data_IF_230818464384
#
_entry.id   IF_230818464384
#
_cell.length_a   1.000
_cell.length_b   1.000
_cell.length_c   1.000
_cell.angle_alpha   90.00
_cell.angle_beta   90.00
_cell.angle_gamma   90.00
#
_symmetry.space_group_name_H-M   'P 1'
#
loop_
_entity.id
_entity.type
_entity.pdbx_description
1 polymer ?
#
# COMPACT_ATOMS: atom_id res chain seq x y z
N UNK A 1 -36.47 -19.45 -32.44
CA UNK A 1 -36.13 -18.10 -32.18
C UNK A 1 -34.73 -18.56 -31.22
N UNK A 2 -33.70 -18.33 -31.73
CA UNK A 2 -32.93 -18.28 -30.31
C UNK A 2 -32.81 -17.01 -29.42
N UNK A 3 -33.37 -16.87 -28.71
CA UNK A 3 -33.20 -15.51 -27.40
C UNK A 3 -31.64 -14.74 -28.06
N UNK A 4 -31.59 -13.94 -28.41
CA UNK A 4 -29.95 -12.92 -27.90
C UNK A 4 -29.21 -13.31 -26.47
N UNK A 5 -30.24 -13.75 -25.72
CA UNK A 5 -29.80 -14.12 -24.39
C UNK A 5 -28.90 -15.71 -24.11
N UNK A 6 -29.65 -16.05 -24.81
CA UNK A 6 -28.58 -17.92 -25.27
C UNK A 6 -27.29 -17.48 -25.63
N UNK A 7 -26.74 -16.39 -26.03
CA UNK A 7 -25.04 -15.97 -25.92
C UNK A 7 -24.64 -15.36 -24.80
N UNK A 8 -24.92 -15.30 -23.56
CA UNK A 8 -24.47 -15.57 -22.29
C UNK A 8 -24.49 -16.07 -21.97
N UNK A 9 -22.44 -16.17 -21.54
CA UNK A 9 -22.06 -17.57 -21.21
C UNK A 9 -21.59 -18.67 -22.20
N UNK A 10 -22.06 -18.73 -23.89
CA UNK A 10 -21.65 -19.26 -24.52
C UNK A 10 -20.83 -18.58 -25.32
N UNK A 11 -19.22 -19.60 -25.35
CA UNK A 11 -18.30 -19.05 -26.15
C UNK A 11 -17.41 -18.22 -25.47
N UNK A 12 -16.79 -18.56 -24.44
CA UNK A 12 -15.91 -17.72 -23.35
C UNK A 12 -14.42 -17.35 -24.47
N UNK A 13 -14.00 -16.76 -24.86
CA UNK A 13 -12.86 -16.48 -25.80
C UNK A 13 -11.94 -15.96 -24.69
N UNK A 14 -12.36 -15.83 -23.20
CA UNK A 14 -11.65 -15.37 -22.00
C UNK A 14 -11.16 -16.60 -21.02
N UNK A 15 -10.18 -17.41 -20.98
CA UNK A 15 -10.14 -18.46 -20.18
C UNK A 15 -9.70 -18.22 -18.62
N UNK A 16 -10.05 -17.07 -18.03
CA UNK A 16 -9.94 -16.67 -16.97
C UNK A 16 -10.50 -15.04 -17.02
N UNK A 17 -12.21 -15.09 -16.64
CA UNK A 17 -12.81 -13.88 -16.34
C UNK A 17 -12.18 -13.11 -15.18
N UNK A 18 -11.63 -13.98 -14.09
CA UNK A 18 -11.44 -13.09 -12.63
C UNK A 18 -9.73 -12.24 -13.21
N UNK A 19 -9.16 -12.26 -14.04
CA UNK A 19 -8.31 -11.64 -14.49
C UNK A 19 -8.52 -10.22 -14.89
N UNK A 20 -9.53 -10.10 -15.32
CA UNK A 20 -10.64 -8.76 -15.79
C UNK A 20 -10.81 -7.79 -14.71
N UNK A 21 -11.20 -8.58 -13.40
CA UNK A 21 -11.13 -7.49 -12.15
C UNK A 21 -10.22 -6.70 -11.83
N UNK A 22 -10.76 -5.71 -11.31
CA UNK A 22 -9.46 -4.17 -10.92
C UNK A 22 -9.06 -4.91 -10.11
N UNK A 23 -9.64 -5.43 -8.81
CA UNK A 23 -8.58 -6.23 -7.73
C UNK A 23 -8.12 -7.68 -8.01
N UNK A 24 -7.86 -7.88 -9.59
CA UNK A 24 -7.19 -9.07 -9.80
C UNK A 24 -5.08 -8.93 -9.39
N UNK A 25 -5.05 -9.87 -8.69
CA UNK A 25 -3.39 -9.88 -8.46
C UNK A 25 -2.95 -11.09 -9.47
N UNK A 26 -1.99 -11.08 -10.33
CA UNK A 26 -1.88 -12.40 -10.74
C UNK A 26 -0.49 -12.71 -9.47
N UNK A 27 -0.32 -13.94 -9.69
CA UNK A 27 0.49 -14.96 -9.14
C UNK A 27 1.69 -14.61 -9.47
N UNK A 28 2.56 -14.06 -10.96
CA UNK A 28 3.35 -14.08 -11.06
C UNK A 28 3.16 -12.75 -12.18
N UNK A 29 3.97 -11.63 -11.95
CA UNK A 29 4.45 -10.39 -12.77
C UNK A 29 5.20 -10.84 -13.73
N UNK A 30 5.39 -10.94 -15.27
CA UNK A 30 6.36 -11.17 -16.13
C UNK A 30 6.79 -9.61 -16.82
N UNK A 31 8.26 -9.74 -17.05
CA UNK A 31 9.02 -8.34 -17.29
C UNK A 31 9.12 -7.67 -16.16
N UNK A 32 9.11 -7.75 -14.89
CA UNK A 32 9.49 -6.61 -14.35
C UNK A 32 10.19 -7.51 -12.81
N UNK A 33 10.91 -8.43 -13.10
CA UNK A 33 11.98 -9.20 -12.30
C UNK A 33 12.46 -7.96 -11.79
N UNK A 34 13.51 -7.08 -12.82
CA UNK A 34 14.45 -6.02 -12.35
C UNK A 34 14.04 -5.43 -11.23
N UNK A 35 12.51 -5.07 -10.90
CA UNK A 35 12.14 -3.45 -10.09
C UNK A 35 11.55 -4.79 -8.94
N UNK A 36 11.21 -5.69 -9.33
CA UNK A 36 10.91 -6.90 -8.16
C UNK A 36 12.12 -7.11 -7.12
N UNK A 37 13.79 -7.34 -7.96
CA UNK A 37 14.57 -7.49 -7.22
C UNK A 37 14.98 -6.36 -6.69
N UNK A 38 14.87 -5.10 -6.71
CA UNK A 38 15.47 -3.52 -6.77
C UNK A 38 14.45 -3.20 -5.59
N UNK A 39 12.94 -3.58 -5.38
CA UNK A 39 12.21 -3.20 -3.80
C UNK A 39 12.37 -4.14 -3.38
N UNK A 40 12.69 -5.80 -3.65
CA UNK A 40 13.31 -6.92 -2.51
C UNK A 40 14.64 -6.35 -1.61
N UNK A 41 15.64 -5.51 -2.48
CA UNK A 41 17.11 -5.21 -1.71
C UNK A 41 16.79 -4.10 -0.97
N UNK A 42 15.60 -3.25 -1.00
CA UNK A 42 15.31 -1.98 -0.35
C UNK A 42 14.56 -2.39 1.03
N UNK A 43 14.02 -3.28 1.17
CA UNK A 43 13.22 -3.86 1.81
C UNK A 43 13.43 -4.95 3.24
N UNK A 44 15.24 -5.66 2.20
CA UNK A 44 15.91 -6.76 2.83
C UNK A 44 16.08 -6.50 4.69
N UNK A 45 15.58 -5.44 5.06
CA UNK A 45 16.34 -5.10 6.63
C UNK A 45 14.92 -5.02 7.63
N UNK A 46 13.65 -5.54 6.65
CA UNK A 46 12.19 -5.55 7.30
C UNK A 46 12.71 -6.92 8.06
N UNK A 47 13.59 -7.84 7.36
CA UNK A 47 13.50 -8.85 8.45
C UNK A 47 14.56 -8.75 10.19
N UNK A 48 14.82 -8.07 10.04
CA UNK A 48 15.68 -7.11 11.52
C UNK A 48 15.18 -7.07 12.19
N UNK A 49 13.64 -6.24 12.03
CA UNK A 49 13.55 -5.64 13.42
C UNK A 49 13.51 -4.28 13.65
N UNK A 50 14.63 -3.82 12.57
CA UNK A 50 15.29 -2.16 13.20
C UNK A 50 15.36 -1.14 12.18
N UNK A 51 14.30 -1.51 11.09
CA UNK A 51 14.25 -0.49 10.07
C UNK A 51 12.90 -0.26 9.00
N UNK A 52 12.68 0.54 8.67
CA UNK A 52 11.65 1.75 8.41
C UNK A 52 12.08 1.69 6.77
N UNK A 53 11.65 1.16 5.89
CA UNK A 53 11.64 0.88 4.55
C UNK A 53 10.78 1.96 3.68
N UNK A 54 11.46 2.31 2.61
CA UNK A 54 10.75 3.34 1.61
C UNK A 54 11.05 3.07 0.54
N UNK A 55 9.89 3.14 -0.24
CA UNK A 55 10.04 3.10 -1.67
C UNK A 55 9.50 3.97 -2.54
N UNK A 56 9.27 4.70 -3.67
CA UNK A 56 8.80 5.15 -4.49
C UNK A 56 8.49 4.49 -5.55
N UNK A 57 7.49 3.98 -6.37
CA UNK A 57 7.28 3.83 -7.72
C UNK A 57 6.59 4.82 -9.03
N UNK A 58 7.22 4.80 -9.97
CA UNK A 58 6.95 6.02 -10.82
C UNK A 58 6.66 5.33 -12.03
N UNK A 59 5.81 5.36 -12.73
CA UNK A 59 6.00 5.34 -14.37
C UNK A 59 4.18 5.83 -14.87
N UNK A 60 4.08 5.72 -15.92
CA UNK A 60 2.96 6.14 -16.81
C UNK A 60 1.50 5.42 -16.24
N UNK A 61 0.53 6.04 -16.65
CA UNK A 61 -0.82 5.17 -15.92
C UNK A 61 -1.02 3.99 -16.63
N UNK A 62 -1.61 2.92 -16.71
CA UNK A 62 -1.93 1.48 -17.17
C UNK A 62 -0.06 0.79 -17.08
N UNK A 63 0.61 1.54 -16.59
CA UNK A 63 2.06 0.61 -16.24
C UNK A 63 2.23 -0.53 -15.30
N UNK A 64 1.13 -0.59 -14.66
CA UNK A 64 1.15 -2.04 -13.73
C UNK A 64 1.56 -1.77 -12.39
N UNK A 65 2.19 -0.30 -11.86
CA UNK A 65 2.48 -0.16 -10.80
C UNK A 65 1.87 -0.27 -9.64
N UNK A 66 0.49 -0.37 -9.87
CA UNK A 66 -0.38 -1.01 -8.59
C UNK A 66 -0.15 -2.42 -7.96
N UNK A 67 -0.13 -2.86 -9.38
CA UNK A 67 -0.23 -4.69 -9.04
C UNK A 67 1.13 -4.91 -8.69
N UNK A 68 2.58 -4.49 -9.28
CA UNK A 68 3.99 -4.44 -8.87
C UNK A 68 3.69 -4.54 -7.29
N UNK A 69 2.90 -3.35 -6.91
CA UNK A 69 3.13 -2.93 -5.30
C UNK A 69 2.47 -4.09 -4.33
N UNK A 70 1.48 -4.66 -5.18
CA UNK A 70 0.56 -5.64 -4.46
C UNK A 70 0.85 -6.86 -4.45
N UNK A 71 1.50 -7.13 -5.39
CA UNK A 71 2.13 -8.15 -5.57
C UNK A 71 3.43 -8.70 -4.88
N UNK A 72 4.66 -7.62 -5.04
CA UNK A 72 5.14 -7.42 -4.14
C UNK A 72 5.22 -7.72 -2.54
N UNK A 73 3.87 -6.39 -1.91
CA UNK A 73 3.77 -6.78 -0.49
C UNK A 73 3.06 -8.30 -0.26
N UNK A 74 2.36 -8.68 -1.03
CA UNK A 74 2.00 -10.24 -0.53
C UNK A 74 3.19 -11.14 -0.52
N UNK A 75 3.76 -11.24 -1.54
CA UNK A 75 5.12 -12.41 -1.49
C UNK A 75 6.10 -11.59 -0.36
N UNK A 76 5.99 -10.76 0.33
CA UNK A 76 7.38 -10.33 0.89
C UNK A 76 6.04 -10.82 2.54
N UNK A 77 5.18 -10.71 2.81
CA UNK A 77 4.09 -11.13 3.72
C UNK A 77 4.52 -12.56 3.79
N UNK A 78 4.17 -13.10 2.61
CA UNK A 78 4.43 -14.71 2.84
C UNK A 78 5.91 -15.36 2.72
N UNK A 79 6.92 -14.25 2.53
CA UNK A 79 8.18 -14.78 2.99
C UNK A 79 8.60 -14.88 4.47
N UNK A 80 7.99 -13.48 4.81
CA UNK A 80 8.44 -13.32 6.12
C UNK A 80 7.44 -13.67 7.17
N UNK A 81 6.63 -15.36 6.77
CA UNK A 81 5.32 -15.26 7.56
C UNK A 81 5.77 -16.02 8.94
N UNK A 82 7.11 -16.60 9.04
CA UNK A 82 7.64 -17.50 10.09
C UNK A 82 8.57 -16.41 10.69
N UNK A 83 8.91 -15.02 10.46
CA UNK A 83 10.03 -14.62 10.99
C UNK A 83 8.97 -13.16 11.98
N UNK A 84 8.31 -12.61 11.09
CA UNK A 84 7.44 -11.36 11.61
C UNK A 84 6.28 -11.42 10.93
N UNK A 85 5.46 -10.97 11.63
CA UNK A 85 3.72 -10.64 11.16
C UNK A 85 4.03 -9.34 10.33
N UNK A 86 3.24 -9.49 9.18
CA UNK A 86 3.09 -8.24 8.25
C UNK A 86 2.18 -7.52 8.37
N UNK A 87 1.76 -6.48 8.48
CA UNK A 87 0.91 -6.15 8.02
C UNK A 87 0.35 -5.03 6.96
N UNK A 88 -0.69 -5.35 5.94
CA UNK A 88 -0.29 -4.21 4.50
C UNK A 88 -1.63 -3.58 4.74
N UNK A 89 -1.58 -2.10 4.48
CA UNK A 89 -2.59 -1.21 4.35
C UNK A 89 -2.64 -0.78 2.66
N UNK A 90 -3.61 -1.15 1.88
CA UNK A 90 -3.69 -0.32 0.90
C UNK A 90 -4.46 0.62 0.49
N UNK A 91 -3.57 2.04 0.29
CA UNK A 91 -5.23 3.09 -0.15
C UNK A 91 -4.50 3.65 -1.13
N UNK A 92 -5.67 3.86 -2.26
CA UNK A 92 -5.93 4.85 -2.95
C UNK A 92 -6.50 6.01 -2.94
N UNK A 93 -5.39 7.30 -2.88
CA UNK A 93 -5.25 8.37 -2.89
C UNK A 93 -6.16 9.49 -3.09
N UNK A 94 -6.85 8.67 -4.65
CA UNK A 94 -7.76 9.38 -5.12
C UNK A 94 -9.40 9.41 -4.71
N UNK A 95 -9.50 8.10 -3.89
CA UNK A 95 -10.80 7.87 -3.44
C UNK A 95 -10.91 8.22 -2.07
N UNK A 96 -9.63 8.50 -1.14
CA UNK A 96 -8.84 9.22 0.15
C UNK A 96 -8.34 10.14 -0.18
N UNK A 97 -8.57 11.95 -0.59
CA UNK A 97 -7.77 12.60 -0.90
C UNK A 97 -7.48 13.85 0.15
N UNK A 98 -7.83 13.02 1.68
CA UNK A 98 -7.42 14.11 2.52
C UNK A 98 -6.69 13.41 3.20
N UNK A 99 -5.82 13.61 3.96
CA UNK A 99 -5.04 13.50 4.70
C UNK A 99 -5.39 12.63 5.70
N UNK A 100 -6.66 12.93 6.63
CA UNK A 100 -7.75 12.16 7.60
C UNK A 100 -8.29 11.07 6.98
N UNK A 101 -8.61 11.46 5.84
CA UNK A 101 -9.40 10.29 4.65
C UNK A 101 -8.66 8.82 5.18
N UNK A 102 -6.74 9.45 4.52
CA UNK A 102 -6.11 8.26 3.90
C UNK A 102 -5.50 7.69 5.06
N UNK A 103 -5.67 8.34 6.81
CA UNK A 103 -4.99 7.32 8.00
C UNK A 103 -6.24 6.61 8.67
N UNK A 104 -7.79 7.31 8.54
CA UNK A 104 -8.70 6.19 8.30
C UNK A 104 -8.77 4.56 7.58
N UNK A 105 -8.31 5.26 6.54
CA UNK A 105 -8.46 4.16 5.78
C UNK A 105 -7.34 3.02 5.78
N UNK A 106 -5.89 3.40 6.45
CA UNK A 106 -4.84 2.82 6.56
C UNK A 106 -5.61 1.71 7.77
N UNK A 107 -6.40 2.32 8.62
CA UNK A 107 -6.70 1.67 10.32
C UNK A 107 -7.61 0.66 10.07
N UNK A 108 -8.70 1.04 9.19
CA UNK A 108 -9.81 -0.01 8.35
C UNK A 108 -9.36 -1.02 7.91
N UNK A 109 -7.82 -1.01 7.13
CA UNK A 109 -7.41 -2.45 6.39
C UNK A 109 -6.75 -3.19 7.26
N UNK A 110 -6.33 -2.66 8.74
CA UNK A 110 -5.89 -3.05 9.77
C UNK A 110 -6.57 -3.54 10.74
N UNK A 111 -7.42 -3.26 11.19
CA UNK A 111 -8.67 -2.82 12.27
C UNK A 111 -10.14 -2.50 11.44
N UNK A 112 -10.67 -3.32 10.88
CA UNK A 112 -11.99 -3.68 10.12
C UNK A 112 -12.94 -2.70 11.60
N UNK A 113 -12.90 -3.28 13.12
CA UNK A 113 -13.39 -2.51 13.74
C UNK A 113 -13.29 -1.23 14.74
N UNK A 114 -12.40 -0.20 13.92
CA UNK A 114 -11.84 0.64 14.21
C UNK A 114 -12.65 1.86 13.82
N UNK A 115 -13.19 3.07 14.76
CA UNK A 115 -14.49 4.02 15.13
C UNK A 115 -13.96 5.10 13.40
N UNK A 116 -15.14 5.25 12.45
CA UNK A 116 -15.13 5.64 10.88
C UNK A 116 -14.73 7.22 11.59
N UNK A 117 -15.64 8.04 12.74
CA UNK A 117 -15.74 9.25 13.03
C UNK A 117 -15.07 9.49 14.18
N UNK A 118 -15.25 10.82 14.54
CA UNK A 118 -14.90 11.57 15.69
C UNK A 118 -13.82 11.63 16.09
N UNK A 119 -12.55 10.95 15.62
CA UNK A 119 -11.14 10.99 15.76
C UNK A 119 -10.71 11.91 15.24
N UNK A 120 -9.71 13.02 16.07
CA UNK A 120 -8.89 13.93 15.43
C UNK A 120 -7.50 12.97 14.60
N UNK A 121 -7.00 13.59 13.87
CA UNK A 121 -5.72 13.55 13.45
C UNK A 121 -4.46 12.78 14.19
N UNK A 122 -4.69 13.61 15.47
CA UNK A 122 -3.82 13.20 16.36
C UNK A 122 -4.37 11.68 17.16
N UNK A 123 -5.27 11.60 17.00
CA UNK A 123 -5.91 10.43 18.02
C UNK A 123 -5.47 9.18 16.90
N UNK A 124 -6.16 9.62 15.32
CA UNK A 124 -6.24 8.72 14.62
C UNK A 124 -4.38 7.79 14.36
N UNK A 125 -3.13 9.00 14.25
CA UNK A 125 -1.82 8.79 14.50
C UNK A 125 -1.65 7.68 15.68
N UNK A 126 -1.96 8.17 16.97
CA UNK A 126 -1.88 7.36 17.91
C UNK A 126 -2.93 6.02 17.96
N UNK A 127 -3.77 5.66 17.71
CA UNK A 127 -4.12 4.35 17.16
C UNK A 127 -3.13 3.82 16.15
N UNK A 128 -2.93 4.08 15.36
CA UNK A 128 -1.80 3.31 14.32
C UNK A 128 -0.56 3.05 14.80
N UNK A 129 -0.14 4.38 15.75
CA UNK A 129 1.08 3.58 16.64
C UNK A 129 0.67 2.31 17.74
N UNK A 130 -0.49 2.43 17.95
CA UNK A 130 -0.68 1.65 19.37
C UNK A 130 -0.86 0.22 18.83
N UNK A 131 -1.49 -0.33 17.73
CA UNK A 131 -1.92 -1.14 16.78
C UNK A 131 -0.53 -2.04 16.21
N UNK A 132 0.55 -1.36 15.61
CA UNK A 132 1.65 -1.61 15.49
C UNK A 132 2.57 -2.16 16.44
N UNK A 133 2.50 -1.21 17.47
CA UNK A 133 3.01 -2.03 18.90
C UNK A 133 2.64 -2.94 19.72
N UNK A 134 1.06 -3.19 19.80
CA UNK A 134 0.53 -4.35 20.22
C UNK A 134 0.98 -5.60 19.84
N UNK A 135 1.06 -5.97 18.46
CA UNK A 135 1.28 -7.17 17.78
C UNK A 135 2.79 -7.47 17.62
N UNK A 136 3.55 -6.09 17.96
CA UNK A 136 5.13 -6.12 17.21
C UNK A 136 4.82 -6.56 15.87
N UNK A 137 4.26 -6.26 15.29
CA UNK A 137 3.80 -6.91 13.65
C UNK A 137 4.80 -5.59 12.88
N UNK A 138 5.16 -5.52 11.74
CA UNK A 138 5.21 -4.65 10.83
C UNK A 138 4.24 -4.58 9.79
N UNK A 139 3.93 -2.61 9.90
CA UNK A 139 3.02 -2.12 8.90
C UNK A 139 3.81 -1.78 7.65
N UNK A 140 3.15 -2.43 6.36
CA UNK A 140 3.67 -1.67 5.05
C UNK A 140 2.38 -0.48 4.30
N UNK A 141 2.45 0.41 4.56
CA UNK A 141 1.61 1.53 4.09
C UNK A 141 1.84 1.96 2.19
N UNK A 142 1.00 0.94 1.87
CA UNK A 142 1.14 1.58 0.36
C UNK A 142 -0.10 2.50 -0.31
N UNK A 143 0.93 4.06 -0.49
CA UNK A 143 -0.06 5.28 -1.16
C UNK A 143 -0.06 4.94 -2.51
N UNK A 144 -1.28 4.94 -3.17
CA UNK A 144 -1.50 4.58 -4.64
C UNK A 144 -2.30 5.90 -5.12
N UNK A 145 -1.37 6.48 -6.20
CA UNK A 145 -1.93 7.98 -6.60
C UNK A 145 -1.86 8.74 -5.52
N UNK A 146 -0.78 8.97 -4.67
CA UNK A 146 -0.30 10.01 -4.09
C UNK A 146 -0.47 11.49 -4.34
N UNK A 147 -0.03 11.50 -5.61
CA UNK A 147 -0.21 12.69 -6.11
C UNK A 147 -1.42 13.60 -5.35
N UNK A 148 -2.39 12.41 -5.41
CA UNK A 148 -4.09 13.31 -5.40
C UNK A 148 -4.48 13.68 -4.13
N UNK A 149 -3.93 12.80 -2.71
CA UNK A 149 -3.34 13.58 -1.53
C UNK A 149 -2.73 14.81 -1.80
N UNK A 150 -1.37 14.55 -1.92
CA UNK A 150 -0.20 15.73 -1.67
C UNK A 150 -1.16 17.26 -2.16
N UNK A 151 -1.69 17.14 -3.75
CA UNK A 151 -2.44 18.70 -4.53
C UNK A 151 -3.35 18.81 -3.49
N UNK A 152 -4.49 17.63 -2.29
CA UNK A 152 -5.36 18.47 -1.54
C UNK A 152 -4.84 18.80 -0.45
N UNK A 153 -3.74 18.00 0.31
CA UNK A 153 -3.79 18.37 1.71
C UNK A 153 -2.37 18.31 1.84
N UNK A 154 -0.99 18.90 0.85
CA UNK A 154 0.04 18.98 1.72
C UNK A 154 0.85 17.60 1.66
N UNK A 155 2.12 17.70 2.12
CA UNK A 155 2.67 16.63 2.35
C UNK A 155 3.15 16.27 4.04
N UNK A 156 2.34 17.18 4.81
CA UNK A 156 2.30 17.04 6.38
C UNK A 156 2.23 15.21 6.89
N UNK A 157 0.92 14.91 6.23
CA UNK A 157 0.68 13.21 6.53
C UNK A 157 2.28 12.04 6.31
N UNK A 158 2.99 12.38 5.29
CA UNK A 158 3.84 11.98 4.87
C UNK A 158 5.10 12.07 5.64
N UNK A 159 5.64 13.04 6.09
CA UNK A 159 6.10 13.81 7.41
C UNK A 159 6.06 12.69 8.15
N UNK A 160 4.34 13.21 8.93
CA UNK A 160 4.01 12.50 10.24
C UNK A 160 3.94 10.80 10.36
N UNK A 161 3.86 10.41 9.17
CA UNK A 161 3.83 8.76 8.46
C UNK A 161 5.22 8.54 8.71
N UNK A 162 5.92 8.53 8.19
CA UNK A 162 7.82 8.80 8.33
C UNK A 162 8.34 8.94 9.64
N UNK A 163 7.89 9.41 10.65
CA UNK A 163 8.33 10.19 11.94
C UNK A 163 7.68 9.37 13.17
N UNK A 164 6.65 8.14 12.63
CA UNK A 164 5.93 7.65 12.64
C UNK A 164 6.39 6.79 14.02
N UNK A 165 7.88 6.34 13.94
CA UNK A 165 9.01 5.52 14.48
C UNK A 165 9.96 6.47 15.58
N UNK A 166 10.00 7.50 15.67
CA UNK A 166 11.10 8.40 15.94
C UNK A 166 10.71 8.15 17.74
N UNK A 167 9.55 7.71 18.57
CA UNK A 167 9.32 7.57 19.69
C UNK A 167 9.58 6.24 20.01
N UNK A 168 9.84 5.20 19.10
CA UNK A 168 10.32 3.54 19.24
C UNK A 168 11.49 3.03 19.59
N UNK A 169 12.35 3.86 20.04
CA UNK A 169 13.97 3.10 20.44
C UNK A 169 14.18 2.54 19.44
N UNK A 170 14.23 2.95 18.30
CA UNK A 170 14.93 2.07 17.17
C UNK A 170 14.33 0.99 16.82
N UNK A 171 13.21 0.59 17.14
CA UNK A 171 12.40 -0.35 16.57
C UNK A 171 11.79 0.14 14.98
N UNK A 172 11.77 0.00 13.70
CA UNK A 172 11.12 0.32 12.23
C UNK A 172 9.41 -0.28 12.96
N UNK A 173 8.96 0.25 12.87
CA UNK A 173 7.55 -0.99 12.64
C UNK A 173 6.50 -0.69 11.46
N UNK A 174 6.73 0.60 10.55
CA UNK A 174 6.10 0.94 9.42
C UNK A 174 7.05 1.16 8.45
N UNK A 175 6.63 0.85 6.70
CA UNK A 175 6.85 0.98 5.73
C UNK A 175 6.42 1.80 4.83
N UNK A 176 6.53 2.62 3.94
CA UNK A 176 5.71 3.31 3.06
C UNK A 176 6.35 2.97 1.47
N UNK A 177 5.34 2.66 0.72
CA UNK A 177 5.57 2.34 -0.59
C UNK A 177 4.45 3.89 -1.01
N UNK A 178 5.08 4.47 -1.95
CA UNK A 178 4.18 5.92 -2.82
C UNK A 178 4.16 5.46 -3.95
N UNK A 179 3.13 5.43 -4.69
CA UNK A 179 2.80 5.38 -6.28
C UNK A 179 2.24 6.50 -6.98
N UNK A 180 3.28 6.73 -7.78
CA UNK A 180 2.36 8.46 -8.81
C UNK A 180 2.61 8.05 -10.13
N UNK A 181 2.05 8.89 -11.12
CA UNK A 181 2.49 8.83 -12.57
C UNK A 181 3.05 10.04 -12.83
N UNK A 182 2.78 10.88 -12.08
CA UNK A 182 4.34 11.97 -12.18
C UNK A 182 5.02 11.88 -11.33
N UNK A 183 6.56 12.45 -12.18
CA UNK A 183 7.82 12.82 -11.35
C UNK A 183 7.23 14.16 -10.87
N UNK A 184 6.67 14.19 -9.39
CA UNK A 184 6.35 14.82 -8.70
C UNK A 184 8.36 14.96 -7.87
N UNK A 185 8.66 16.37 -7.67
CA UNK A 185 9.70 17.14 -7.62
C UNK A 185 9.48 17.43 -6.32
N UNK A 186 8.04 17.26 -5.79
CA UNK A 186 7.62 17.67 -4.02
C UNK A 186 8.27 16.88 -3.50
N UNK A 187 8.14 15.29 -4.09
CA UNK A 187 8.84 14.08 -2.87
C UNK A 187 9.90 14.37 -2.45
N UNK A 188 11.09 14.80 -3.05
CA UNK A 188 12.50 15.00 -3.00
C UNK A 188 12.84 15.38 -1.39
N UNK A 189 12.23 16.42 -0.84
CA UNK A 189 12.33 17.15 0.35
C UNK A 189 11.63 16.46 1.68
N UNK A 190 11.36 14.94 0.82
CA UNK A 190 10.36 14.49 2.02
C UNK A 190 11.52 12.87 2.29
N UNK A 191 12.56 13.07 1.72
CA UNK A 191 13.23 11.48 1.34
C UNK A 191 15.06 12.13 1.45
#
# INVERSE_FOLDING_TARGET
>A
MSSYLDRIGAGFIISNPEALDFDFVPNEIVGREAVQSELANKFASIDRHESSCRAIITGPVGSGKTVLAKTFCRDLQRHLANKREIMIAHVNCRNASTSTRVVQRILHEIDPGHPDRGLSMGELLLSLRKLTRKNSSHLIVVLDEVDHMLRKSGDDLLYQLLRIDEDQQGKGTLSLILITSIIVFLIINVF
#
